data_IF_545181109000
#
_entry.id   IF_545181109000
#
_cell.length_a   1.000
_cell.length_b   1.000
_cell.length_c   1.000
_cell.angle_alpha   90.00
_cell.angle_beta   90.00
_cell.angle_gamma   90.00
#
_symmetry.space_group_name_H-M   'P 1'
#
loop_
_entity.id
_entity.type
_entity.pdbx_description
1 polymer ?
#
# COMPACT_ATOMS: atom_id res chain seq x y z
N UNK A 1 -48.28 14.62 -21.69
CA UNK A 1 -46.88 14.16 -21.47
C UNK A 1 -47.22 13.61 -20.34
N UNK A 2 -47.00 12.00 -20.48
CA UNK A 2 -46.24 11.64 -19.23
C UNK A 2 -44.98 11.37 -18.59
N UNK A 3 -44.87 11.64 -17.71
CA UNK A 3 -43.41 11.47 -17.15
C UNK A 3 -43.13 9.91 -16.88
N UNK A 4 -42.72 9.29 -17.40
CA UNK A 4 -41.91 7.98 -17.23
C UNK A 4 -41.15 7.69 -16.07
N UNK A 5 -41.86 7.47 -14.68
CA UNK A 5 -41.10 6.96 -14.00
C UNK A 5 -39.89 6.14 -14.08
N UNK A 6 -38.95 6.50 -14.22
CA UNK A 6 -37.65 5.46 -14.40
C UNK A 6 -37.61 4.71 -13.07
N UNK A 7 -38.39 3.43 -12.79
CA UNK A 7 -38.39 2.39 -11.72
C UNK A 7 -36.56 2.29 -11.33
N UNK A 8 -35.88 2.68 -9.77
CA UNK A 8 -34.93 2.34 -9.51
C UNK A 8 -34.69 1.34 -9.79
N UNK A 9 -33.38 0.99 -10.39
CA UNK A 9 -32.34 -0.79 -10.71
C UNK A 9 -32.20 -1.24 -9.56
N UNK A 10 -32.89 -2.07 -9.24
CA UNK A 10 -32.85 -3.35 -8.37
C UNK A 10 -31.33 -3.34 -7.81
N UNK A 11 -30.90 -3.22 -6.31
CA UNK A 11 -29.77 -3.43 -5.56
C UNK A 11 -28.83 -4.77 -6.24
N UNK A 12 -29.42 -6.23 -6.43
CA UNK A 12 -28.87 -6.84 -7.22
C UNK A 12 -28.03 -6.45 -8.68
N UNK A 13 -28.81 -5.67 -9.67
CA UNK A 13 -27.78 -5.43 -10.37
C UNK A 13 -26.51 -4.01 -10.30
N UNK A 14 -26.71 -3.79 -9.32
CA UNK A 14 -25.52 -2.70 -8.87
C UNK A 14 -24.47 -3.49 -8.56
N UNK A 15 -24.58 -4.79 -7.36
CA UNK A 15 -23.22 -5.25 -7.71
C UNK A 15 -22.79 -6.61 -8.60
N UNK A 16 -23.54 -6.43 -9.46
CA UNK A 16 -23.19 -7.98 -10.79
C UNK A 16 -22.03 -6.24 -11.63
N UNK A 17 -22.87 -5.18 -11.54
CA UNK A 17 -22.28 -4.23 -12.75
C UNK A 17 -20.74 -3.65 -11.88
N UNK A 18 -21.03 -3.66 -10.65
CA UNK A 18 -19.66 -3.52 -10.01
C UNK A 18 -18.72 -4.59 -10.10
N UNK A 19 -18.86 -6.02 -10.05
CA UNK A 19 -18.05 -7.06 -10.48
C UNK A 19 -17.34 -7.00 -11.30
N UNK A 20 -18.42 -6.46 -12.56
CA UNK A 20 -17.54 -6.97 -14.38
C UNK A 20 -16.83 -5.64 -14.33
N UNK A 21 -16.96 -4.46 -13.60
CA UNK A 21 -16.73 -3.32 -14.01
C UNK A 21 -14.95 -3.34 -13.37
N UNK A 22 -14.80 -3.95 -11.66
CA UNK A 22 -13.75 -4.40 -11.24
C UNK A 22 -12.89 -5.43 -12.27
N UNK A 23 -13.51 -6.77 -12.37
CA UNK A 23 -12.47 -8.02 -13.24
C UNK A 23 -11.85 -7.06 -14.28
N UNK A 24 -12.83 -6.09 -15.13
CA UNK A 24 -12.60 -5.59 -15.99
C UNK A 24 -10.75 -4.59 -15.85
N UNK A 25 -10.90 -3.41 -14.69
CA UNK A 25 -10.33 -2.82 -14.24
C UNK A 25 -8.87 -3.77 -14.19
N UNK A 26 -9.13 -4.26 -12.71
CA UNK A 26 -7.96 -5.33 -12.61
C UNK A 26 -7.31 -6.66 -13.71
N UNK A 27 -7.81 -6.42 -15.00
CA UNK A 27 -7.51 -6.87 -16.24
C UNK A 27 -6.50 -5.95 -16.38
N UNK A 28 -6.84 -4.76 -16.73
CA UNK A 28 -6.22 -4.16 -17.35
C UNK A 28 -5.53 -3.62 -16.39
N UNK A 29 -5.09 -3.42 -15.32
CA UNK A 29 -4.32 -3.17 -14.18
C UNK A 29 -3.33 -4.11 -14.28
N UNK A 30 -3.78 -5.31 -14.15
CA UNK A 30 -2.79 -6.62 -14.80
C UNK A 30 -1.78 -6.78 -15.78
N UNK A 31 -2.16 -6.04 -16.68
CA UNK A 31 -1.52 -5.87 -18.15
C UNK A 31 -0.71 -4.74 -18.45
N UNK A 32 -1.38 -3.50 -17.22
CA UNK A 32 -0.22 -2.46 -17.80
C UNK A 32 0.97 -2.58 -17.56
N UNK A 33 2.00 -2.35 -18.78
CA UNK A 33 3.50 -2.45 -18.84
C UNK A 33 4.16 -1.85 -17.46
N UNK A 34 3.64 -0.54 -17.03
CA UNK A 34 4.30 -0.41 -15.65
C UNK A 34 4.12 -1.51 -14.42
N UNK A 35 2.98 -1.53 -14.58
CA UNK A 35 3.07 -3.21 -13.57
C UNK A 35 4.02 -4.25 -13.56
N UNK A 36 3.79 -4.52 -14.79
CA UNK A 36 4.39 -6.05 -15.36
C UNK A 36 5.95 -5.77 -14.91
N UNK A 37 6.53 -4.45 -15.62
CA UNK A 37 7.94 -4.07 -15.31
C UNK A 37 7.98 -4.14 -13.81
N UNK A 38 7.28 -4.06 -12.55
CA UNK A 38 7.36 -3.55 -11.05
C UNK A 38 7.54 -5.26 -10.59
N UNK A 39 6.54 -5.71 -11.25
CA UNK A 39 6.12 -7.66 -11.24
C UNK A 39 7.92 -8.35 -11.32
N UNK A 40 8.41 -7.80 -12.60
CA UNK A 40 9.52 -8.56 -12.78
C UNK A 40 11.13 -7.83 -12.43
N UNK A 41 10.60 -6.61 -11.88
CA UNK A 41 11.70 -6.04 -11.30
C UNK A 41 12.00 -6.56 -9.86
N UNK A 42 10.95 -6.85 -8.80
CA UNK A 42 10.82 -7.64 -7.76
C UNK A 42 10.91 -9.00 -7.58
N UNK A 43 10.68 -9.84 -8.83
CA UNK A 43 11.22 -10.97 -9.12
C UNK A 43 12.65 -11.02 -8.85
N UNK A 44 13.28 -10.20 -10.08
CA UNK A 44 14.70 -10.13 -10.75
C UNK A 44 15.51 -10.11 -9.41
N UNK A 45 15.27 -8.96 -8.76
CA UNK A 45 15.70 -8.23 -7.31
C UNK A 45 15.62 -9.66 -5.86
N UNK A 46 14.70 -10.03 -6.19
CA UNK A 46 14.58 -11.46 -4.58
C UNK A 46 15.12 -12.11 -5.94
N UNK A 47 15.14 -12.86 -6.78
CA UNK A 47 16.30 -13.86 -7.22
C UNK A 47 18.05 -13.39 -6.79
N UNK A 48 17.60 -12.45 -7.24
CA UNK A 48 19.73 -11.87 -7.12
C UNK A 48 19.40 -11.81 -5.65
N UNK A 49 18.64 -11.36 -4.54
CA UNK A 49 18.95 -11.48 -3.28
C UNK A 49 19.15 -13.17 -2.88
N UNK A 50 18.51 -13.93 -2.95
CA UNK A 50 18.30 -15.26 -2.81
C UNK A 50 19.65 -15.60 -3.10
N UNK A 51 20.15 -15.62 -4.48
CA UNK A 51 21.73 -15.84 -4.98
C UNK A 51 22.90 -15.41 -4.01
N UNK A 52 22.87 -14.22 -3.79
CA UNK A 52 23.99 -13.61 -2.48
C UNK A 52 23.82 -14.45 -1.17
N UNK A 53 22.47 -14.64 -0.94
CA UNK A 53 22.50 -15.65 0.34
C UNK A 53 23.15 -16.35 0.01
N UNK A 54 23.10 -17.45 -1.16
CA UNK A 54 23.42 -18.76 -1.43
C UNK A 54 24.85 -18.77 -1.66
N UNK A 55 25.40 -17.71 -1.83
CA UNK A 55 27.25 -17.55 -1.78
C UNK A 55 27.47 -17.16 -0.88
N UNK A 56 26.64 -16.58 -0.06
CA UNK A 56 27.51 -16.15 0.96
C UNK A 56 27.94 -14.60 1.08
N UNK A 57 27.67 -13.84 0.27
CA UNK A 57 28.05 -12.54 -0.07
C UNK A 57 26.89 -11.28 0.68
N UNK A 58 26.30 -11.89 1.20
CA UNK A 58 25.29 -10.93 2.55
C UNK A 58 24.90 -12.25 3.67
N UNK A 59 25.48 -11.61 5.35
CA UNK A 59 24.92 -12.26 6.05
C UNK A 59 23.48 -12.85 6.15
N UNK A 60 23.61 -14.48 6.39
CA UNK A 60 22.47 -14.85 6.05
C UNK A 60 21.45 -14.58 7.27
N UNK A 61 20.67 -13.34 7.32
CA UNK A 61 19.26 -13.16 8.47
C UNK A 61 18.23 -12.60 7.35
N UNK A 62 17.18 -12.75 7.60
CA UNK A 62 16.23 -12.79 7.13
C UNK A 62 15.97 -11.07 6.70
N UNK A 63 16.79 -9.76 7.94
CA UNK A 63 17.42 -8.50 7.23
C UNK A 63 18.82 -8.34 6.89
N UNK A 64 19.17 -9.43 6.25
CA UNK A 64 20.44 -9.11 5.86
C UNK A 64 20.96 -7.86 5.15
N UNK A 65 20.14 -7.56 4.39
CA UNK A 65 19.85 -6.58 3.75
C UNK A 65 18.97 -5.21 3.76
N UNK A 66 18.02 -5.31 4.84
CA UNK A 66 16.48 -4.46 4.84
C UNK A 66 15.86 -4.90 4.01
N UNK A 67 16.35 -4.74 3.12
CA UNK A 67 15.66 -4.41 1.53
C UNK A 67 14.61 -5.53 1.24
N UNK A 68 14.29 -6.47 1.90
CA UNK A 68 13.29 -7.80 1.21
C UNK A 68 12.29 -7.50 1.43
N UNK A 69 11.91 -6.35 2.79
CA UNK A 69 10.15 -6.31 3.35
C UNK A 69 10.07 -5.16 2.18
N UNK A 70 10.86 -4.39 2.38
CA UNK A 70 10.84 -2.75 1.59
C UNK A 70 10.30 -3.35 -0.13
N UNK A 71 10.60 -4.11 -0.59
CA UNK A 71 10.43 -4.66 -1.81
C UNK A 71 9.21 -5.01 -2.74
N UNK A 72 8.24 -5.27 -2.15
CA UNK A 72 7.11 -5.18 -2.73
C UNK A 72 6.36 -4.12 -2.10
N UNK A 73 6.37 -2.71 -1.26
CA UNK A 73 5.82 -1.70 -1.28
C UNK A 73 6.67 -0.95 -2.40
N UNK A 74 7.52 -1.19 -2.51
CA UNK A 74 8.59 -0.06 -3.64
C UNK A 74 7.86 -1.04 -4.82
N UNK A 75 8.27 -1.91 -5.35
CA UNK A 75 8.24 -2.14 -6.82
C UNK A 75 6.87 -2.37 -7.29
N UNK A 76 5.68 -2.44 -6.29
CA UNK A 76 4.60 -3.20 -6.50
C UNK A 76 3.52 -1.63 -6.14
N UNK A 77 3.74 -1.17 -4.75
CA UNK A 77 3.03 -0.06 -4.35
C UNK A 77 3.43 1.46 -5.05
N UNK A 78 4.59 1.54 -4.99
CA UNK A 78 5.42 3.11 -5.49
C UNK A 78 4.89 3.22 -7.31
N UNK A 79 4.92 1.98 -8.02
CA UNK A 79 4.64 2.07 -9.51
C UNK A 79 3.25 1.93 -9.38
N UNK A 80 3.04 1.34 -8.25
CA UNK A 80 1.10 1.38 -8.46
C UNK A 80 0.43 2.41 -8.45
N UNK A 81 1.29 3.39 -7.18
CA UNK A 81 1.19 5.12 -7.50
C UNK A 81 0.39 5.77 -9.35
N UNK A 82 1.28 5.11 -9.86
CA UNK A 82 1.50 5.65 -11.27
C UNK A 82 0.49 5.19 -12.20
N UNK A 83 0.32 3.38 -12.44
CA UNK A 83 -0.45 2.84 -12.91
C UNK A 83 -2.30 3.41 -12.26
N UNK A 84 -2.40 3.13 -11.16
CA UNK A 84 -3.61 3.69 -11.09
C UNK A 84 -4.03 5.09 -10.90
N UNK A 85 -2.93 6.15 -10.65
CA UNK A 85 -3.47 7.30 -11.25
C UNK A 85 -4.02 7.51 -12.92
N UNK A 86 -2.86 7.01 -13.65
CA UNK A 86 -3.11 7.02 -15.12
C UNK A 86 -4.37 6.35 -15.58
N UNK A 87 -4.92 4.90 -14.83
CA UNK A 87 -5.57 4.49 -14.52
C UNK A 87 -7.34 5.39 -14.40
N UNK A 88 -7.35 5.88 -13.52
CA UNK A 88 -8.35 6.95 -13.25
C UNK A 88 -8.49 8.45 -13.70
N UNK A 89 -7.30 8.73 -14.67
CA UNK A 89 -7.24 9.41 -15.58
C UNK A 89 -7.96 9.44 -16.62
N UNK A 90 -7.58 8.17 -16.87
CA UNK A 90 -8.64 7.84 -18.52
C UNK A 90 -9.37 7.36 -18.18
N UNK A 91 -10.12 6.98 -17.15
CA UNK A 91 -11.60 6.79 -16.90
C UNK A 91 -12.40 8.14 -16.96
N UNK A 92 -11.73 8.94 -16.17
CA UNK A 92 -12.35 10.75 -16.07
C UNK A 92 -12.70 11.10 -17.41
N UNK A 93 -11.48 10.96 -18.71
CA UNK A 93 -11.28 11.75 -20.11
C UNK A 93 -12.66 11.05 -20.56
N UNK A 94 -12.21 9.63 -20.67
CA UNK A 94 -13.25 8.90 -21.43
C UNK A 94 -15.03 9.15 -21.06
N UNK A 95 -15.47 9.20 -19.87
CA UNK A 95 -16.26 9.66 -19.05
C UNK A 95 -17.16 11.18 -19.66
N UNK A 96 -16.18 11.81 -19.89
CA UNK A 96 -16.38 13.32 -20.43
C UNK A 96 -16.37 13.15 -22.22
N UNK A 97 -16.27 11.99 -22.96
CA UNK A 97 -16.51 11.88 -24.02
C UNK A 97 -17.34 10.98 -24.80
N UNK A 98 -18.31 10.37 -24.03
CA UNK A 98 -19.58 9.41 -24.28
C UNK A 98 -20.59 9.36 -23.46
N UNK A 99 -21.63 9.83 -23.64
CA UNK A 99 -22.79 9.98 -23.48
C UNK A 99 -23.26 9.19 -22.16
N UNK A 100 -24.09 9.52 -21.44
CA UNK A 100 -24.33 9.38 -20.34
C UNK A 100 -23.87 7.52 -19.94
N UNK A 101 -22.76 7.50 -19.31
CA UNK A 101 -22.84 6.21 -19.21
C UNK A 101 -23.68 5.40 -18.17
N UNK A 102 -23.82 4.34 -17.85
CA UNK A 102 -24.59 4.34 -17.00
C UNK A 102 -24.54 3.43 -15.49
N UNK A 103 -23.27 3.64 -15.48
CA UNK A 103 -22.30 3.71 -14.09
C UNK A 103 -22.41 5.00 -13.51
N UNK A 104 -23.05 5.16 -12.37
CA UNK A 104 -22.46 6.40 -11.42
C UNK A 104 -21.24 6.30 -10.84
N UNK A 105 -20.54 7.40 -10.93
CA UNK A 105 -19.22 8.31 -10.58
C UNK A 105 -18.88 7.21 -9.48
N UNK A 106 -19.62 7.25 -8.05
CA UNK A 106 -18.98 5.75 -6.98
C UNK A 106 -18.85 4.63 -7.35
N UNK A 107 -19.92 4.11 -8.52
CA UNK A 107 -19.38 2.59 -8.61
C UNK A 107 -18.13 2.62 -9.36
N UNK A 108 -17.44 3.63 -10.60
CA UNK A 108 -16.30 3.37 -10.87
C UNK A 108 -15.49 3.82 -10.31
N UNK A 109 -15.36 4.72 -9.37
CA UNK A 109 -14.28 4.58 -8.50
C UNK A 109 -13.93 3.64 -6.82
N UNK A 110 -15.27 2.93 -7.03
CA UNK A 110 -14.90 1.09 -6.27
C UNK A 110 -14.75 0.34 -6.83
N UNK A 111 -14.68 0.39 -8.51
CA UNK A 111 -14.21 -0.56 -9.26
C UNK A 111 -13.01 -0.63 -9.09
N UNK A 112 -12.13 0.61 -9.03
CA UNK A 112 -11.17 1.11 -9.13
C UNK A 112 -10.01 0.56 -8.10
N UNK A 113 -10.67 1.09 -6.66
CA UNK A 113 -10.08 0.53 -5.20
C UNK A 113 -10.32 -0.85 -5.14
N UNK A 114 -11.10 -1.33 -5.94
CA UNK A 114 -11.07 -3.17 -5.53
C UNK A 114 -9.89 -3.66 -7.04
N UNK A 115 -9.68 -3.19 -7.77
CA UNK A 115 -8.30 -3.11 -8.74
C UNK A 115 -7.67 -3.18 -8.43
N UNK A 116 -7.07 -2.28 -7.56
CA UNK A 116 -6.09 -2.15 -6.48
C UNK A 116 -5.37 -3.02 -5.79
N UNK A 117 -6.44 -4.40 -5.40
CA UNK A 117 -5.92 -5.84 -5.15
C UNK A 117 -5.51 -6.67 -5.85
N UNK A 118 -5.10 -6.14 -7.40
CA UNK A 118 -4.03 -6.86 -8.11
C UNK A 118 -2.50 -6.89 -7.38
N UNK A 119 -2.23 -5.51 -7.47
CA UNK A 119 -0.70 -5.55 -6.63
C UNK A 119 -0.68 -6.16 -5.32
N UNK A 120 -1.84 -6.17 -4.62
CA UNK A 120 -1.82 -6.54 -3.03
C UNK A 120 -1.80 -8.41 -3.19
N UNK A 121 -2.60 -8.62 -4.16
CA UNK A 121 -2.48 -10.26 -4.77
C UNK A 121 -1.38 -11.01 -5.03
N UNK A 122 -0.42 -10.24 -6.16
CA UNK A 122 0.83 -10.35 -6.29
C UNK A 122 1.79 -9.67 -5.31
N UNK A 123 1.61 -9.65 -4.17
CA UNK A 123 2.61 -9.29 -3.32
C UNK A 123 2.62 -10.58 -2.02
N UNK A 124 0.94 -10.98 -1.86
CA UNK A 124 0.84 -12.22 -1.48
C UNK A 124 1.73 -13.35 -2.02
N UNK A 125 1.41 -13.73 -3.06
CA UNK A 125 2.03 -14.27 -3.92
C UNK A 125 3.51 -14.37 -3.56
N UNK A 126 4.18 -13.03 -3.87
CA UNK A 126 5.81 -13.22 -3.31
C UNK A 126 5.66 -13.35 -2.08
N UNK A 127 5.06 -12.85 -1.27
CA UNK A 127 4.90 -13.33 0.87
C UNK A 127 5.13 -14.92 0.79
N UNK A 128 4.10 -15.22 0.40
CA UNK A 128 3.94 -17.11 0.11
C UNK A 128 5.24 -17.56 -0.29
N UNK A 129 5.94 -17.10 -1.84
CA UNK A 129 6.91 -17.74 -2.08
C UNK A 129 8.25 -17.61 -0.98
N UNK A 130 8.41 -16.19 -0.62
CA UNK A 130 9.21 -16.16 0.29
C UNK A 130 9.25 -16.59 1.66
N UNK A 131 8.44 -17.55 1.94
CA UNK A 131 7.96 -18.09 3.29
C UNK A 131 8.79 -19.56 2.87
N UNK A 132 8.07 -20.30 1.34
CA UNK A 132 8.92 -21.76 1.33
C UNK A 132 9.94 -21.63 0.78
N UNK A 133 10.50 -20.38 0.34
CA UNK A 133 12.13 -20.43 0.25
C UNK A 133 12.78 -20.25 1.33
N UNK A 134 12.44 -19.84 2.60
CA UNK A 134 13.13 -20.38 3.78
C UNK A 134 12.59 -21.53 4.52
N UNK A 135 11.70 -21.90 4.39
CA UNK A 135 11.22 -23.71 4.93
C UNK A 135 12.65 -24.76 4.05
N UNK A 136 12.92 -24.53 3.18
CA UNK A 136 13.40 -25.29 2.00
C UNK A 136 15.11 -24.96 2.05
N UNK A 137 15.53 -24.15 2.37
CA UNK A 137 16.66 -23.09 2.65
C UNK A 137 17.49 -22.73 4.14
N UNK A 138 16.35 -23.26 4.87
CA UNK A 138 17.16 -23.58 6.49
C UNK A 138 17.81 -22.48 6.82
N UNK A 139 17.55 -21.31 6.60
CA UNK A 139 18.15 -19.64 7.30
C UNK A 139 17.50 -19.52 8.26
N UNK A 140 18.98 -19.13 8.88
CA UNK A 140 19.05 -19.83 10.47
C UNK A 140 17.82 -18.48 11.51
N UNK A 141 17.19 -18.89 12.46
CA UNK A 141 16.23 -18.05 13.17
C UNK A 141 16.86 -16.56 13.54
N UNK A 142 16.37 -16.06 13.09
CA UNK A 142 16.46 -14.02 13.52
C UNK A 142 15.89 -14.02 14.82
N UNK A 143 16.09 -13.06 15.58
CA UNK A 143 16.26 -13.07 16.72
C UNK A 143 14.73 -11.50 17.01
N UNK A 144 14.28 -11.61 15.63
CA UNK A 144 12.51 -11.45 15.82
C UNK A 144 11.76 -11.81 16.48
N UNK A 145 10.49 -11.91 16.87
CA UNK A 145 9.89 -13.13 17.19
C UNK A 145 8.50 -13.11 15.91
N UNK A 146 8.44 -14.48 15.75
CA UNK A 146 7.82 -15.06 14.32
C UNK A 146 6.70 -14.13 13.97
N UNK A 147 5.80 -13.71 15.44
CA UNK A 147 4.65 -12.80 15.19
C UNK A 147 5.20 -10.97 14.68
N UNK A 148 5.95 -10.80 15.13
CA UNK A 148 6.32 -9.40 14.52
C UNK A 148 7.11 -9.53 12.91
N UNK A 149 7.42 -10.59 12.90
CA UNK A 149 8.40 -10.88 11.20
C UNK A 149 7.26 -11.00 10.28
N UNK A 150 6.14 -11.89 10.71
CA UNK A 150 4.49 -12.29 9.79
C UNK A 150 3.87 -10.95 10.15
N UNK A 151 3.96 -9.62 10.60
CA UNK A 151 3.25 -8.22 10.93
C UNK A 151 4.25 -7.34 10.00
N UNK A 152 5.70 -7.39 10.27
CA UNK A 152 6.32 -6.92 8.86
C UNK A 152 6.12 -7.03 7.67
N UNK A 153 6.07 -8.16 7.74
CA UNK A 153 6.01 -8.97 5.95
C UNK A 153 4.30 -8.66 5.66
N UNK A 154 3.66 -8.68 6.24
CA UNK A 154 2.30 -8.19 5.50
C UNK A 154 1.84 -6.57 5.76
N UNK A 155 3.15 -5.71 6.40
CA UNK A 155 3.14 -4.48 6.33
C UNK A 155 3.31 -4.08 4.59
N UNK A 156 4.42 -4.77 4.48
CA UNK A 156 4.72 -4.73 2.78
C UNK A 156 4.19 -5.21 1.59
N UNK A 157 3.03 -6.06 1.77
CA UNK A 157 1.99 -6.66 1.07
C UNK A 157 0.86 -5.43 1.47
N UNK A 158 0.47 -4.74 2.51
CA UNK A 158 -0.72 -3.65 2.69
C UNK A 158 0.28 -2.25 2.02
N UNK A 159 1.47 -2.05 2.05
CA UNK A 159 1.70 -0.88 1.54
C UNK A 159 1.54 -1.18 -0.43
N UNK A 160 1.88 -2.37 -0.62
CA UNK A 160 1.51 -2.77 -2.18
C UNK A 160 0.18 -2.42 -2.37
N UNK A 161 -0.51 -2.34 -1.84
CA UNK A 161 -2.06 -1.84 -2.08
C UNK A 161 -2.58 -0.68 -1.66
N UNK A 162 -1.80 -0.19 -0.86
CA UNK A 162 -1.72 1.63 -0.63
C UNK A 162 -1.31 2.24 -1.43
N UNK A 163 -0.08 2.17 -2.33
CA UNK A 163 0.39 2.97 -3.15
C UNK A 163 -0.28 3.19 -4.38
N UNK A 164 -1.06 2.22 -5.10
CA UNK A 164 -2.08 1.95 -5.92
C UNK A 164 -3.50 2.97 -5.55
N UNK A 165 -3.82 2.89 -4.17
CA UNK A 165 -4.92 3.53 -3.53
C UNK A 165 -4.80 5.11 -3.41
N UNK A 166 -3.61 5.68 -3.34
CA UNK A 166 -3.17 6.57 -3.32
C UNK A 166 -2.82 7.64 -4.72
N UNK A 167 -2.65 6.62 -5.60
CA UNK A 167 -3.28 6.85 -6.98
C UNK A 167 -4.28 7.13 -7.09
N UNK A 168 -5.25 5.93 -7.38
CA UNK A 168 -6.43 6.40 -7.14
C UNK A 168 -7.00 7.95 -6.35
N UNK A 169 -6.59 8.03 -5.05
CA UNK A 169 -6.72 9.41 -4.65
C UNK A 169 -6.78 10.62 -5.12
N UNK A 170 -5.25 10.82 -5.53
CA UNK A 170 -4.08 12.10 -6.32
C UNK A 170 -5.06 11.74 -7.50
N UNK A 171 -5.27 10.87 -8.65
CA UNK A 171 -5.64 11.03 -9.74
C UNK A 171 -7.53 11.68 -9.50
N UNK A 172 -8.17 11.47 -8.49
CA UNK A 172 -9.59 11.93 -8.36
C UNK A 172 -9.55 12.93 -7.86
N UNK A 173 -8.89 13.91 -6.76
CA UNK A 173 -8.59 15.05 -6.46
C UNK A 173 -7.72 16.17 -6.94
N UNK A 174 -6.75 15.82 -7.96
CA UNK A 174 -6.11 16.67 -8.94
C UNK A 174 -5.71 17.09 -10.55
N UNK A 175 -6.03 17.90 -10.57
CA UNK A 175 -6.12 17.91 -12.32
C UNK A 175 -5.14 18.34 -12.50
N UNK A 176 -3.59 18.85 -12.91
CA UNK A 176 -2.92 18.61 -12.38
C UNK A 176 -1.81 17.67 -13.24
N UNK A 177 -1.62 17.42 -14.97
CA UNK A 177 -0.58 16.71 -15.41
C UNK A 177 0.62 16.70 -14.74
N UNK A 178 1.11 15.11 -14.51
CA UNK A 178 2.29 14.97 -13.75
C UNK A 178 1.58 14.73 -12.03
N UNK A 179 0.80 14.97 -11.35
CA UNK A 179 0.47 15.04 -10.26
C UNK A 179 0.84 13.50 -9.15
N UNK A 180 0.56 12.24 -10.23
CA UNK A 180 1.30 10.90 -9.45
C UNK A 180 2.36 10.97 -9.60
N UNK A 181 3.40 11.57 -10.54
CA UNK A 181 4.72 11.37 -10.74
C UNK A 181 5.31 12.23 -9.64
N UNK A 182 4.57 13.28 -9.22
CA UNK A 182 5.14 14.31 -8.05
C UNK A 182 4.80 13.46 -6.51
N UNK A 183 3.40 12.55 -6.58
CA UNK A 183 3.13 12.00 -5.44
C UNK A 183 4.08 10.71 -5.20
N UNK A 184 4.27 10.15 -6.51
CA UNK A 184 6.24 9.37 -6.52
C UNK A 184 7.12 9.42 -5.87
N UNK A 185 7.19 10.73 -6.20
CA UNK A 185 8.59 11.54 -5.84
C UNK A 185 8.35 12.00 -4.39
N UNK A 186 7.27 12.96 -3.80
CA UNK A 186 7.30 13.32 -2.60
C UNK A 186 7.37 11.57 -1.65
N UNK A 187 6.56 10.79 -1.91
CA UNK A 187 6.79 9.84 -1.07
C UNK A 187 7.89 9.12 -0.84
N UNK A 188 8.91 9.01 -2.06
CA UNK A 188 10.40 8.62 -2.12
C UNK A 188 11.01 9.36 -1.09
N UNK A 189 10.84 10.89 -1.34
CA UNK A 189 11.60 11.81 -1.01
C UNK A 189 11.20 11.15 0.66
N UNK A 190 10.34 11.55 1.21
CA UNK A 190 9.76 10.74 2.19
C UNK A 190 10.43 9.89 3.20
N UNK A 191 10.46 8.65 2.56
CA UNK A 191 10.43 7.51 2.82
C UNK A 191 12.38 7.86 3.10
N UNK A 192 13.05 8.53 2.19
CA UNK A 192 14.25 8.74 2.10
C UNK A 192 15.26 9.52 3.10
N UNK A 193 14.08 10.40 3.66
CA UNK A 193 14.28 11.05 4.82
C UNK A 193 13.69 11.00 5.79
N UNK A 194 13.20 9.42 5.86
CA UNK A 194 12.80 9.06 7.20
C UNK A 194 13.53 8.01 7.76
N UNK A 195 14.08 7.00 6.46
CA UNK A 195 15.00 6.51 6.55
C UNK A 195 16.44 7.07 6.69
N UNK A 196 16.87 7.77 6.41
CA UNK A 196 18.45 8.59 6.58
C UNK A 196 18.35 9.25 8.26
N UNK A 197 17.25 10.23 8.37
CA UNK A 197 16.99 10.72 9.46
C UNK A 197 16.98 9.63 10.46
N UNK A 198 15.85 8.56 10.80
CA UNK A 198 16.08 7.72 11.53
C UNK A 198 17.09 6.97 11.83
N UNK A 199 18.28 6.27 10.55
CA UNK A 199 19.54 5.95 10.97
C UNK A 199 20.73 6.75 11.73
N UNK A 200 20.35 7.68 11.52
CA UNK A 200 20.71 9.18 12.36
C UNK A 200 20.85 9.90 13.69
N UNK A 201 19.64 9.83 13.89
CA UNK A 201 18.97 10.19 15.38
C UNK A 201 19.46 9.17 16.59
N UNK A 202 19.48 9.78 17.49
CA UNK A 202 19.66 8.94 18.55
C UNK A 202 18.54 8.56 18.73
N UNK A 203 18.45 7.16 19.60
CA UNK A 203 17.13 6.31 19.69
C UNK A 203 16.21 7.15 20.43
N UNK A 204 14.77 7.68 19.99
CA UNK A 204 14.20 8.28 20.64
C UNK A 204 12.65 8.42 20.28
N UNK A 205 11.77 8.39 21.47
CA UNK A 205 10.16 8.17 20.48
C UNK A 205 10.02 9.56 19.46
N UNK A 206 11.00 10.25 18.94
CA UNK A 206 10.70 10.61 18.56
C UNK A 206 10.75 10.42 16.77
N UNK A 207 12.51 10.28 16.96
CA UNK A 207 13.20 9.47 15.62
C UNK A 207 12.38 8.21 15.34
N UNK A 208 11.63 7.39 16.53
CA UNK A 208 10.80 5.97 16.02
C UNK A 208 9.36 7.08 15.72
N UNK A 209 8.76 7.95 15.72
CA UNK A 209 8.07 8.46 15.18
C UNK A 209 7.69 9.00 13.90
N UNK A 210 8.94 9.12 13.44
CA UNK A 210 9.25 9.93 12.14
C UNK A 210 9.64 8.71 11.36
N UNK A 211 10.51 7.37 11.49
CA UNK A 211 10.57 6.32 11.11
C UNK A 211 9.43 5.72 10.78
N UNK A 212 8.14 5.56 11.49
CA UNK A 212 7.20 4.89 11.39
C UNK A 212 6.13 5.75 10.93
N UNK A 213 6.37 7.00 10.40
CA UNK A 213 5.09 7.57 9.93
C UNK A 213 5.22 7.15 8.01
N UNK A 214 6.81 6.84 7.87
CA UNK A 214 6.81 6.14 6.38
C UNK A 214 5.79 4.85 5.90
N UNK A 215 5.25 5.11 4.75
CA UNK A 215 4.38 3.94 4.18
C UNK A 215 5.89 3.13 4.26
N UNK A 216 6.60 2.44 4.28
CA UNK A 216 7.50 1.53 4.69
C UNK A 216 8.73 1.75 5.49
N UNK A 217 8.78 1.25 6.40
CA UNK A 217 10.50 0.82 7.63
C UNK A 217 11.08 0.18 7.34
N UNK A 218 12.25 0.38 7.80
CA UNK A 218 13.20 -0.29 7.80
C UNK A 218 13.20 -1.19 9.29
N UNK A 219 13.34 -2.25 9.33
CA UNK A 219 12.85 -2.73 11.28
C UNK A 219 14.62 -3.96 11.03
N UNK A 220 15.08 -3.18 11.54
CA UNK A 220 16.72 -3.56 12.23
C UNK A 220 16.80 -4.23 13.35
N UNK A 221 17.58 -5.45 13.86
CA UNK A 221 17.92 -6.18 14.57
C UNK A 221 19.31 -5.80 14.59
N UNK A 222 19.85 -5.30 15.45
CA UNK A 222 21.56 -4.31 15.45
C UNK A 222 22.34 -5.38 15.63
N UNK A 223 23.60 -5.16 15.12
CA UNK A 223 25.28 -5.33 15.54
C UNK A 223 25.51 -3.91 15.75
N UNK A 224 26.49 -4.22 16.47
CA UNK A 224 27.69 -2.71 16.99
C UNK A 224 27.48 -1.82 15.95
N UNK A 225 26.40 -0.55 16.13
CA UNK A 225 26.82 0.35 15.35
C UNK A 225 25.36 0.93 14.12
N UNK A 226 24.53 -0.29 13.75
CA UNK A 226 22.77 -0.15 13.09
C UNK A 226 22.20 0.83 14.27
N UNK A 227 21.57 2.00 13.68
CA UNK A 227 20.50 2.20 14.43
C UNK A 227 19.17 1.29 14.62
N UNK A 228 18.99 0.77 16.21
CA UNK A 228 17.53 0.04 16.14
C UNK A 228 16.13 1.01 15.55
N UNK A 229 15.23 0.59 14.84
CA UNK A 229 14.22 1.50 14.71
C UNK A 229 13.10 0.16 16.04
N UNK A 230 12.28 0.59 16.84
CA UNK A 230 11.92 0.46 17.99
C UNK A 230 10.56 0.44 17.20
N UNK A 231 9.75 -0.25 18.42
CA UNK A 231 8.56 0.31 17.81
C UNK A 231 7.73 -1.09 17.47
N UNK A 232 6.11 -1.60 17.51
CA UNK A 232 5.51 -2.31 17.41
C UNK A 232 5.05 -2.59 16.05
N UNK A 233 5.78 -3.60 15.17
CA UNK A 233 5.41 -4.07 14.46
C UNK A 233 3.83 -4.10 13.77
N UNK A 234 2.81 -4.84 14.66
CA UNK A 234 1.50 -4.69 14.63
C UNK A 234 0.76 -4.27 15.24
N UNK A 235 0.85 -2.91 15.95
CA UNK A 235 0.50 -1.55 15.21
C UNK A 235 0.64 -0.61 13.92
N UNK A 236 1.88 -0.92 13.77
CA UNK A 236 2.58 -0.18 12.51
C UNK A 236 1.07 -0.95 11.25
N UNK A 237 0.78 -2.36 11.18
CA UNK A 237 0.21 -2.85 10.54
C UNK A 237 -1.22 -2.25 10.80
N UNK A 238 -1.56 -2.20 11.64
CA UNK A 238 -3.22 -1.44 11.34
C UNK A 238 -3.00 -0.15 11.19
N UNK A 239 -2.11 0.96 11.59
CA UNK A 239 -1.15 2.11 10.99
C UNK A 239 -1.47 2.28 9.67
N UNK A 240 -1.07 0.83 9.01
CA UNK A 240 -1.17 1.38 7.24
C UNK A 240 -2.09 0.57 6.46
N UNK A 241 -2.77 -0.29 7.20
CA UNK A 241 -4.53 -0.22 6.74
C UNK A 241 -5.01 0.09 6.83
N UNK A 242 -5.54 1.15 7.84
CA UNK A 242 -6.08 2.22 8.36
C UNK A 242 -6.00 3.70 6.98
N UNK A 243 -4.32 3.83 6.64
CA UNK A 243 -3.97 4.60 5.61
C UNK A 243 -4.43 4.15 4.59
N UNK A 244 -4.40 2.92 4.17
CA UNK A 244 -5.14 2.51 2.83
C UNK A 244 -6.70 2.47 2.57
N UNK A 245 -7.31 2.63 4.00
CA UNK A 245 -9.23 2.64 3.99
C UNK A 245 -9.34 3.90 3.90
N UNK A 246 -8.40 4.51 4.52
CA UNK A 246 -8.82 6.38 4.72
C UNK A 246 -8.36 6.65 2.79
N UNK A 247 -7.37 6.67 2.08
CA UNK A 247 -7.19 6.63 0.58
C UNK A 247 -8.37 6.21 0.40
N UNK A 248 -8.90 5.35 0.44
CA UNK A 248 -10.18 4.39 -0.57
C UNK A 248 -11.48 5.05 -0.23
N UNK A 249 -11.34 5.63 0.93
CA UNK A 249 -12.75 6.18 1.50
C UNK A 249 -12.70 7.62 1.07
N UNK A 250 -11.68 7.97 1.03
CA UNK A 250 -11.15 9.54 0.43
C UNK A 250 -11.52 9.91 -0.81
N UNK A 251 -10.90 8.62 -1.73
CA UNK A 251 -11.15 8.71 -3.28
C UNK A 251 -13.02 8.47 -3.41
N UNK A 252 -13.85 7.74 -2.79
CA UNK A 252 -15.31 7.52 -2.97
C UNK A 252 -15.77 9.02 -2.45
N UNK A 253 -15.01 9.50 -1.41
CA UNK A 253 -15.96 10.85 -0.47
C UNK A 253 -16.40 11.83 -1.59
N UNK A 254 -14.99 12.00 -2.33
CA UNK A 254 -15.22 12.65 -3.88
C UNK A 254 -16.32 12.81 -5.07
N UNK A 255 -17.07 11.31 -5.11
CA UNK A 255 -18.08 10.97 -5.89
C UNK A 255 -19.47 10.97 -4.93
N UNK A 256 -19.35 11.26 -3.78
CA UNK A 256 -20.55 10.86 -2.85
C UNK A 256 -21.01 12.14 -2.75
N UNK A 257 -23.04 11.69 -2.38
CA UNK A 257 -23.57 13.02 -2.83
C UNK A 257 -24.68 12.46 -1.52
N UNK A 258 -25.16 13.32 -1.04
CA UNK A 258 -26.22 13.35 0.19
C UNK A 258 -26.22 12.38 1.54
N UNK A 259 -26.81 11.69 1.74
CA UNK A 259 -26.82 10.58 2.85
C UNK A 259 -25.25 9.87 2.78
N UNK A 260 -24.64 9.55 1.15
CA UNK A 260 -23.71 8.46 1.39
C UNK A 260 -22.53 9.39 1.93
N UNK A 261 -22.57 10.89 1.53
CA UNK A 261 -21.26 11.90 1.93
C UNK A 261 -20.94 11.69 3.06
N UNK A 262 -22.18 11.60 4.06
CA UNK A 262 -22.09 11.97 5.39
C UNK A 262 -21.77 10.83 6.36
N UNK A 263 -22.43 9.36 5.38
CA UNK A 263 -21.14 8.58 6.41
C UNK A 263 -20.10 8.26 5.97
N UNK A 264 -19.65 8.30 4.67
CA UNK A 264 -17.74 8.45 4.12
C UNK A 264 -17.17 9.57 4.96
N UNK A 265 -17.99 10.23 5.73
CA UNK A 265 -17.01 11.74 6.20
C UNK A 265 -16.97 11.16 7.55
N UNK A 266 -17.95 10.37 8.05
CA UNK A 266 -17.71 9.89 9.35
C UNK A 266 -16.88 8.64 9.34
N UNK A 267 -17.00 7.80 8.39
CA UNK A 267 -15.76 6.93 8.60
C UNK A 267 -14.84 7.49 8.14
N UNK A 268 -13.75 8.36 7.55
CA UNK A 268 -12.80 9.26 7.37
C UNK A 268 -12.30 9.28 8.47
N UNK A 269 -13.31 10.03 8.98
CA UNK A 269 -12.93 10.24 10.91
C UNK A 269 -12.49 9.63 11.90
N UNK A 270 -13.11 8.60 11.57
CA UNK A 270 -12.93 7.03 12.63
C UNK A 270 -11.66 6.68 12.09
N UNK A 271 -11.34 6.10 10.60
CA UNK A 271 -10.48 5.99 9.95
C UNK A 271 -8.82 6.73 10.04
N UNK A 272 -9.30 8.17 10.42
CA UNK A 272 -7.93 8.98 10.76
C UNK A 272 -7.33 9.19 12.32
N UNK A 273 -8.65 8.24 13.21
CA UNK A 273 -8.44 8.87 14.15
C UNK A 273 -8.05 7.58 14.87
N UNK A 274 -8.03 6.01 14.26
CA UNK A 274 -7.53 5.01 14.10
C UNK A 274 -5.91 4.34 14.09
N UNK A 275 -5.26 5.82 12.53
CA UNK A 275 -4.44 5.95 11.93
C UNK A 275 -3.11 6.46 13.23
N UNK A 276 -4.04 7.33 13.51
CA UNK A 276 -3.00 8.31 14.56
C UNK A 276 -2.75 7.33 15.47
N UNK A 277 -4.02 6.76 16.41
CA UNK A 277 -4.21 5.74 17.65
C UNK A 277 -2.73 4.84 17.30
N UNK A 278 -3.05 4.12 15.63
CA UNK A 278 -2.06 3.04 15.60
C UNK A 278 -0.67 3.54 14.91
N UNK A 279 -0.07 4.93 14.44
CA UNK A 279 1.01 5.29 15.05
C UNK A 279 1.83 5.72 16.09
N UNK A 280 0.29 5.96 16.58
CA UNK A 280 1.10 6.76 18.30
C UNK A 280 1.57 5.40 19.30
N UNK A 281 0.72 4.02 19.28
CA UNK A 281 1.28 3.35 19.83
C UNK A 281 2.22 1.89 19.30
N UNK A 282 2.43 2.75 18.21
CA UNK A 282 3.51 2.17 17.24
C UNK A 282 4.85 2.85 17.70
N UNK A 283 5.26 3.62 17.83
CA UNK A 283 6.07 4.60 17.92
C UNK A 283 6.21 4.81 20.02
N UNK A 284 5.29 4.43 20.74
CA UNK A 284 5.38 4.55 22.29
C UNK A 284 5.79 3.19 22.64
N UNK A 285 6.00 1.96 21.72
CA UNK A 285 6.59 0.78 21.77
C UNK A 285 7.88 1.14 22.29
N UNK A 286 8.66 0.12 23.30
CA UNK A 286 9.99 0.79 24.20
C UNK A 286 10.70 0.95 22.73
N UNK A 287 11.68 2.27 22.16
CA UNK A 287 12.57 2.21 21.85
C UNK A 287 13.85 1.62 21.40
N UNK A 288 14.16 0.91 22.90
CA UNK A 288 15.65 0.51 23.28
C UNK A 288 15.20 -1.27 22.79
N UNK A 289 14.04 -1.98 23.03
CA UNK A 289 13.77 -2.91 22.37
C UNK A 289 12.77 -3.32 21.74
N UNK A 290 12.95 -4.21 20.70
CA UNK A 290 12.09 -4.94 20.38
C UNK A 290 11.78 -5.95 20.97
N UNK A 291 10.54 -5.96 21.49
CA UNK A 291 10.21 -6.57 22.59
C UNK A 291 10.19 -8.57 22.28
N UNK A 292 11.34 -8.93 22.59
CA UNK A 292 12.25 -10.50 22.86
C UNK A 292 11.19 -11.24 23.52
#
# INVERSE_FOLDING_TARGET
>A
MTALATRPTTAPGRRSALRTLAGLEARRYALHPLFVAGVLLLTVFTVQAAYDLATGTIEPTWFGGGDLVVMPAFFLGMVGVLVANQLTRSLSRSAEAVAPSPADGLTRTAALCLACLVPGAAAVVWLTWTFVAQTLWTIPPTSVPPADTVAILCAGVVCAVGGPLLGVLVGRWTAVPGAGILTFVLLYAWVGVASIGGSTMAASHLSNLVSLATPFTLWTSGGAGAAFMGGSPGWYLLFLTTLCGLAAAAALWHEARGASRARLGRTLVVLGLLAAAGLLLAAAADPARIPL
#
